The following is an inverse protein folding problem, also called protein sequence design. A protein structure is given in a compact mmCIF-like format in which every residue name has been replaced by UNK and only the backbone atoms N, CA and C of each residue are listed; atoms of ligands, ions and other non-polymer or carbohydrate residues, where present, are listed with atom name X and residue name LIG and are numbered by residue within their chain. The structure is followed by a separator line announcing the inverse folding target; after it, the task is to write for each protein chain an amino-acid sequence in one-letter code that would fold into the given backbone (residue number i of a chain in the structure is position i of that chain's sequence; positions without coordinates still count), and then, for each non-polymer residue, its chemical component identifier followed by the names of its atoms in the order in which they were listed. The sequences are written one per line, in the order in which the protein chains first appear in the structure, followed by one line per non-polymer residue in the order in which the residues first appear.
data_IF_218971071998
#
_entry.id   IF_218971071998
#
_cell.length_a   1.000
_cell.length_b   1.000
_cell.length_c   1.000
_cell.angle_alpha   90.00
_cell.angle_beta   90.00
_cell.angle_gamma   90.00
#
_symmetry.space_group_name_H-M   'P 1'
#
loop_
_entity.id
_entity.type
_entity.pdbx_description
1 polymer ?
#
# COMPACT_ATOMS: atom_id res chain seq x y z
N UNK A 1 20.86 16.47 7.71
CA UNK A 1 19.86 16.13 8.18
C UNK A 1 19.55 16.93 9.83
N UNK A 2 18.56 17.65 9.72
CA UNK A 2 18.52 18.25 11.26
C UNK A 2 18.78 17.10 12.69
N UNK A 3 19.32 17.31 13.35
CA UNK A 3 19.47 16.27 14.53
C UNK A 3 17.82 16.42 15.39
N UNK A 4 17.51 15.44 15.36
CA UNK A 4 16.17 15.04 15.77
C UNK A 4 16.30 15.35 16.87
N UNK A 5 15.09 15.95 17.66
CA UNK A 5 15.08 15.72 19.24
C UNK A 5 14.26 14.64 20.23
N UNK A 6 14.98 13.61 20.16
CA UNK A 6 14.28 12.59 20.61
C UNK A 6 13.19 12.63 22.02
N UNK A 7 13.60 13.71 22.85
CA UNK A 7 12.91 13.83 23.63
C UNK A 7 11.53 14.45 23.44
N UNK A 8 11.75 15.47 22.54
CA UNK A 8 10.63 16.21 22.22
C UNK A 8 9.23 15.05 21.27
N UNK A 9 10.45 14.44 20.38
CA UNK A 9 9.43 12.92 19.43
C UNK A 9 8.86 11.74 20.37
N UNK A 10 9.22 11.39 21.06
CA UNK A 10 8.67 10.94 22.37
C UNK A 10 7.45 11.59 22.75
N UNK A 11 7.38 12.50 23.53
CA UNK A 11 6.72 13.49 24.47
C UNK A 11 5.38 13.81 22.83
N UNK A 12 5.90 13.84 21.84
CA UNK A 12 4.43 14.50 20.91
C UNK A 12 4.05 13.22 20.57
N UNK A 13 4.78 11.85 20.07
CA UNK A 13 4.06 10.77 20.51
C UNK A 13 3.03 10.13 21.26
N UNK A 14 3.33 10.16 22.28
CA UNK A 14 2.51 9.72 23.48
C UNK A 14 1.40 10.70 23.33
N UNK A 15 1.47 11.95 23.44
CA UNK A 15 0.28 13.17 23.42
C UNK A 15 -0.75 12.94 22.52
N UNK A 16 -0.30 12.45 20.78
CA UNK A 16 -0.96 11.55 19.90
C UNK A 16 -1.53 10.68 19.93
N UNK A 17 -0.56 9.67 20.65
CA UNK A 17 -1.29 8.10 20.83
C UNK A 17 -2.43 8.30 22.02
N UNK A 18 -2.61 9.52 22.75
CA UNK A 18 -3.58 9.29 23.96
C UNK A 18 -4.59 10.67 23.52
N UNK A 19 -4.35 11.26 22.20
CA UNK A 19 -5.21 11.92 21.52
C UNK A 19 -5.93 10.78 20.97
N UNK A 20 -5.46 9.78 20.50
CA UNK A 20 -6.04 8.97 19.15
C UNK A 20 -6.98 8.14 19.98
N UNK A 21 -6.85 7.32 20.83
CA UNK A 21 -7.48 6.84 21.65
C UNK A 21 -8.76 7.53 22.14
N UNK A 22 -9.14 8.30 22.04
CA UNK A 22 -9.76 9.10 22.63
C UNK A 22 -10.92 10.00 20.99
N UNK A 23 -10.20 10.33 20.16
CA UNK A 23 -10.99 10.88 19.28
C UNK A 23 -11.62 9.97 18.18
N UNK A 24 -11.26 8.17 17.88
CA UNK A 24 -11.57 7.62 17.22
C UNK A 24 -13.09 7.21 16.96
N UNK A 25 -13.64 8.09 18.43
CA UNK A 25 -14.81 7.28 19.08
C UNK A 25 -15.72 8.70 18.61
N UNK A 26 -15.21 10.02 18.59
CA UNK A 26 -15.61 11.66 18.33
C UNK A 26 -15.36 11.93 17.50
N UNK A 27 -14.53 11.34 16.73
CA UNK A 27 -13.70 12.63 15.46
C UNK A 27 -14.88 13.14 14.37
N UNK A 28 -14.23 14.05 14.18
CA UNK A 28 -15.79 14.85 12.95
C UNK A 28 -14.63 15.31 11.88
N UNK A 29 -14.73 15.15 10.38
CA UNK A 29 -13.54 15.36 9.55
C UNK A 29 -13.95 17.25 9.42
N UNK A 30 -13.39 18.01 9.23
CA UNK A 30 -13.52 19.10 8.63
C UNK A 30 -13.07 19.73 7.60
N UNK A 31 -14.18 19.64 6.70
CA UNK A 31 -14.52 19.71 5.20
C UNK A 31 -14.18 21.81 5.02
N UNK A 32 -14.64 22.34 6.08
CA UNK A 32 -15.06 23.56 5.85
C UNK A 32 -13.22 24.05 5.63
N UNK A 33 -12.02 23.80 6.28
CA UNK A 33 -11.13 23.52 6.46
C UNK A 33 -10.60 23.49 4.12
N UNK A 34 -11.24 23.11 3.40
CA UNK A 34 -11.28 22.54 2.25
C UNK A 34 -11.58 23.40 1.37
N UNK A 35 -13.14 24.43 1.91
CA UNK A 35 -13.96 24.98 0.96
C UNK A 35 -13.43 25.90 -0.37
N UNK A 36 -11.90 26.37 0.27
CA UNK A 36 -11.44 27.30 -0.49
C UNK A 36 -10.35 26.88 -1.76
N UNK A 37 -9.74 25.35 -1.49
CA UNK A 37 -8.59 24.67 -2.33
C UNK A 37 -9.35 23.95 -3.32
N UNK A 38 -8.35 24.69 -4.17
CA UNK A 38 -8.47 23.82 -5.78
C UNK A 38 -8.21 22.30 -5.43
N UNK A 39 -8.64 21.55 -6.14
CA UNK A 39 -8.16 20.12 -6.71
C UNK A 39 -6.82 20.07 -7.25
N UNK A 40 -5.55 19.59 -6.68
CA UNK A 40 -4.17 19.47 -7.65
C UNK A 40 -3.97 18.09 -7.78
N UNK A 41 -3.59 17.78 -8.94
CA UNK A 41 -3.02 17.07 -9.43
C UNK A 41 -1.38 16.41 -9.09
N UNK A 42 -1.15 15.97 -9.59
CA UNK A 42 0.46 15.12 -9.60
C UNK A 42 1.28 15.94 -10.09
N UNK A 43 1.05 16.77 -11.33
CA UNK A 43 2.08 17.62 -11.91
C UNK A 43 1.71 18.80 -11.47
N UNK A 44 0.71 19.43 -10.69
CA UNK A 44 0.54 20.63 -9.81
C UNK A 44 1.71 20.15 -8.49
N UNK A 45 1.06 19.49 -7.71
CA UNK A 45 1.92 18.97 -6.67
C UNK A 45 3.42 18.79 -6.63
N UNK A 46 3.93 18.56 -7.90
CA UNK A 46 5.26 18.67 -8.63
C UNK A 46 5.76 19.70 -8.91
N UNK A 47 5.37 21.22 -9.22
CA UNK A 47 5.41 22.69 -9.64
C UNK A 47 5.56 23.07 -8.24
N UNK A 48 5.42 22.41 -7.13
CA UNK A 48 5.42 23.29 -5.80
C UNK A 48 6.10 23.52 -5.03
N UNK A 49 6.92 24.91 -5.15
CA UNK A 49 7.79 25.07 -4.21
C UNK A 49 7.90 24.79 -2.58
N UNK A 50 8.41 23.63 -2.10
CA UNK A 50 7.81 22.91 -0.59
C UNK A 50 9.27 23.71 0.01
N UNK A 51 8.76 24.00 1.34
CA UNK A 51 10.13 24.15 2.21
C UNK A 51 10.83 23.33 2.54
N UNK A 52 12.09 22.82 2.94
CA UNK A 52 12.67 21.61 3.63
C UNK A 52 11.92 21.20 4.53
N UNK A 53 11.53 20.39 4.82
CA UNK A 53 11.23 19.45 6.51
C UNK A 53 12.21 18.89 6.90
N UNK A 54 11.72 17.62 7.47
CA UNK A 54 12.71 16.53 8.29
C UNK A 54 13.57 15.67 7.40
N UNK A 55 12.78 15.46 6.53
CA UNK A 55 13.05 14.29 5.15
C UNK A 55 12.19 14.76 4.36
N UNK A 56 12.91 14.21 2.86
CA UNK A 56 11.85 13.98 1.43
C UNK A 56 11.45 12.78 1.50
N UNK A 57 10.14 11.94 0.50
CA UNK A 57 9.62 11.07 0.31
C UNK A 57 9.45 11.30 -1.04
N UNK A 58 9.82 10.26 -1.67
CA UNK A 58 9.66 10.24 -2.82
C UNK A 58 9.03 9.08 -3.56
N UNK A 59 7.77 9.25 -4.49
CA UNK A 59 7.04 8.44 -5.00
C UNK A 59 8.02 7.81 -6.06
N UNK A 60 7.84 6.73 -6.45
CA UNK A 60 8.34 5.65 -6.96
C UNK A 60 8.11 6.17 -8.70
N UNK A 61 7.62 7.36 -8.84
CA UNK A 61 7.01 7.48 -10.55
C UNK A 61 7.09 6.39 -11.64
N UNK A 62 5.87 5.51 -11.24
CA UNK A 62 5.65 4.60 -11.94
C UNK A 62 5.22 5.16 -13.32
N UNK A 63 4.92 6.40 -13.83
CA UNK A 63 4.73 6.96 -15.09
C UNK A 63 5.91 7.84 -15.30
N UNK A 64 7.47 7.39 -14.87
CA UNK A 64 8.82 8.17 -15.19
C UNK A 64 9.33 9.10 -13.93
N UNK A 65 8.32 10.24 -13.62
CA UNK A 65 9.17 10.93 -13.10
C UNK A 65 8.81 11.03 -11.40
N UNK A 66 9.30 10.95 -10.84
CA UNK A 66 9.26 10.80 -9.09
C UNK A 66 8.68 12.22 -8.73
N UNK A 67 7.48 12.61 -7.85
CA UNK A 67 6.91 13.26 -7.25
C UNK A 67 8.15 13.61 -5.53
N UNK A 68 8.42 14.75 -5.39
CA UNK A 68 9.41 14.88 -3.86
C UNK A 68 8.28 15.64 -3.53
N UNK A 69 8.16 15.08 -1.83
CA UNK A 69 7.53 15.72 -0.73
C UNK A 69 8.32 16.03 0.26
N UNK A 70 8.24 17.22 1.04
CA UNK A 70 8.70 17.53 2.05
C UNK A 70 8.07 17.16 3.27
N UNK A 71 8.30 16.09 4.64
CA UNK A 71 8.12 15.59 5.51
C UNK A 71 8.09 16.50 6.49
N UNK A 72 7.12 16.64 7.47
CA UNK A 72 7.26 17.76 8.64
C UNK A 72 7.75 16.56 9.85
N UNK A 73 7.90 17.56 10.45
CA UNK A 73 8.20 16.40 11.95
C UNK A 73 6.89 15.71 12.72
N UNK A 74 5.72 16.45 12.41
CA UNK A 74 4.50 15.62 12.42
C UNK A 74 4.31 14.98 11.79
N UNK A 75 4.34 15.17 10.34
CA UNK A 75 3.98 13.72 9.68
C UNK A 75 4.92 12.38 10.16
N UNK A 76 6.00 12.78 10.72
CA UNK A 76 6.93 11.69 11.17
C UNK A 76 6.43 11.06 12.61
N UNK A 77 5.60 12.18 13.33
CA UNK A 77 4.60 11.46 14.68
C UNK A 77 4.18 11.40 14.32
N UNK A 78 2.76 11.26 13.71
CA UNK A 78 2.23 10.49 12.83
C UNK A 78 2.14 9.37 12.23
N UNK A 79 3.08 9.15 11.75
CA UNK A 79 3.90 8.37 11.24
C UNK A 79 3.97 6.71 11.68
N UNK A 80 4.53 6.99 13.17
CA UNK A 80 5.02 6.53 14.65
C UNK A 80 3.44 5.97 15.27
N UNK A 81 2.68 6.78 15.39
CA UNK A 81 1.63 6.78 16.55
C UNK A 81 0.31 5.70 15.32
N UNK A 82 0.51 5.99 14.16
CA UNK A 82 -0.39 5.24 13.30
C UNK A 82 -0.11 3.21 13.03
N UNK A 83 1.25 3.12 12.96
CA UNK A 83 2.28 2.14 13.38
C UNK A 83 1.43 1.69 14.95
N UNK A 84 1.68 2.62 15.81
CA UNK A 84 1.91 1.47 16.88
C UNK A 84 0.08 1.46 17.42
N UNK A 85 -0.63 2.31 16.93
CA UNK A 85 -2.09 2.18 16.47
C UNK A 85 -2.25 0.67 15.99
N UNK A 86 -1.85 0.58 15.16
CA UNK A 86 -2.22 -0.49 13.77
C UNK A 86 -1.78 -1.85 14.74
N UNK A 87 -0.97 -1.63 15.04
CA UNK A 87 -0.07 -3.22 16.04
C UNK A 87 -1.03 -3.16 16.94
N UNK A 88 -1.79 -2.11 18.24
CA UNK A 88 -2.86 -1.88 18.84
C UNK A 88 -4.17 -2.88 18.96
N UNK A 89 -4.36 -2.30 17.49
CA UNK A 89 -5.20 -2.41 17.11
C UNK A 89 -5.54 -3.86 16.57
N UNK A 90 -4.70 -4.50 16.07
CA UNK A 90 -4.07 -5.93 15.99
C UNK A 90 -4.50 -7.03 16.72
N UNK A 91 -3.93 -6.50 18.42
CA UNK A 91 -3.61 -6.81 19.58
C UNK A 91 -2.22 -7.99 19.34
N UNK A 92 -1.45 -7.14 18.77
CA UNK A 92 0.07 -7.64 18.47
C UNK A 92 0.93 -7.02 19.89
N UNK A 93 1.45 -8.26 20.45
CA UNK A 93 2.30 -8.53 21.15
C UNK A 93 3.80 -7.64 21.18
N UNK A 94 4.09 -6.52 21.04
CA UNK A 94 5.76 -6.03 21.01
C UNK A 94 6.84 -6.76 20.94
N UNK A 95 6.80 -7.29 21.98
CA UNK A 95 7.64 -8.65 23.17
C UNK A 95 7.83 -9.68 22.21
N UNK A 96 7.22 -9.71 21.29
CA UNK A 96 7.48 -10.88 20.14
C UNK A 96 8.35 -10.72 19.21
N UNK A 97 8.94 -11.29 18.25
CA UNK A 97 9.50 -11.52 17.12
C UNK A 97 8.51 -10.83 15.92
N UNK A 98 9.05 -9.81 14.97
CA UNK A 98 8.23 -9.42 13.75
C UNK A 98 9.30 -9.42 12.28
N UNK A 99 8.57 -10.15 11.64
CA UNK A 99 9.34 -10.16 10.61
C UNK A 99 8.78 -9.55 9.21
N UNK A 100 10.02 -8.34 8.70
CA UNK A 100 9.04 -7.76 7.45
C UNK A 100 9.51 -8.03 6.09
N UNK A 101 9.10 -8.33 5.33
CA UNK A 101 9.62 -8.40 3.76
C UNK A 101 9.24 -7.32 3.06
N UNK A 102 9.75 -6.10 2.37
CA UNK A 102 9.90 -5.03 1.84
C UNK A 102 10.67 -5.05 0.77
N UNK A 103 10.18 -4.26 -0.50
CA UNK A 103 10.96 -4.43 -1.76
C UNK A 103 12.32 -3.24 -1.14
N UNK A 104 13.16 -3.54 -1.65
CA UNK A 104 14.47 -2.73 -1.79
C UNK A 104 14.96 -3.11 -0.32
N UNK A 105 14.97 -3.47 0.48
CA UNK A 105 15.31 -3.42 1.81
C UNK A 105 16.23 -5.00 2.07
N UNK A 106 17.60 -4.28 2.16
CA UNK A 106 18.66 -5.06 2.25
C UNK A 106 18.44 -6.04 3.76
N UNK A 107 19.12 -7.39 4.19
CA UNK A 107 18.93 -8.42 4.88
C UNK A 107 19.23 -7.95 6.08
N UNK A 108 18.73 -8.14 7.34
CA UNK A 108 18.88 -6.84 8.58
C UNK A 108 18.27 -7.11 9.99
N UNK A 109 18.81 -7.23 10.67
CA UNK A 109 18.18 -8.01 12.21
C UNK A 109 18.23 -6.45 13.15
N UNK A 110 17.16 -6.23 14.07
CA UNK A 110 17.39 -4.75 14.59
C UNK A 110 16.46 -5.60 15.98
N UNK A 111 16.81 -5.07 17.54
CA UNK A 111 16.56 -4.86 18.52
C UNK A 111 14.99 -4.14 18.32
N UNK A 112 13.88 -4.14 18.24
CA UNK A 112 12.67 -3.46 18.75
C UNK A 112 12.27 -3.01 17.07
N UNK A 113 10.80 -2.81 17.23
CA UNK A 113 10.21 -3.12 15.95
C UNK A 113 10.05 -1.29 15.78
N UNK A 114 10.92 -0.44 16.20
CA UNK A 114 10.94 0.82 15.61
C UNK A 114 9.89 2.03 16.48
N UNK A 115 9.56 1.33 17.31
CA UNK A 115 8.65 2.41 18.39
C UNK A 115 10.14 2.75 19.38
N UNK A 116 9.83 4.06 19.98
CA UNK A 116 11.03 4.50 21.00
C UNK A 116 10.69 3.32 22.06
N UNK A 117 11.77 3.29 22.59
CA UNK A 117 11.93 2.72 23.97
C UNK A 117 11.17 2.78 25.31
N UNK A 118 10.96 4.07 24.94
CA UNK A 118 10.60 5.21 26.63
C UNK A 118 8.77 4.78 25.91
N UNK A 119 8.13 4.14 25.32
CA UNK A 119 7.01 4.55 24.26
C UNK A 119 6.82 2.57 25.07
N UNK A 120 7.67 1.92 24.54
CA UNK A 120 7.44 0.62 24.60
C UNK A 120 9.21 0.06 24.91
N UNK A 121 9.07 -0.49 26.44
CA UNK A 121 10.48 -0.42 27.00
C UNK A 121 11.23 -2.01 26.12
N UNK A 122 9.89 -3.01 26.55
CA UNK A 122 10.43 -4.43 25.70
C UNK A 122 9.98 -4.44 24.62
N UNK A 123 10.73 -4.60 24.10
CA UNK A 123 10.54 -5.39 22.30
C UNK A 123 11.27 -6.25 21.99
N UNK A 124 10.57 -6.97 21.04
CA UNK A 124 11.24 -8.18 20.33
C UNK A 124 12.06 -7.98 19.21
N UNK A 125 12.98 -8.76 18.36
CA UNK A 125 13.09 -8.74 17.60
C UNK A 125 13.13 -8.16 15.82
N UNK A 126 12.99 -7.29 15.33
CA UNK A 126 11.84 -7.22 13.99
C UNK A 126 13.95 -7.48 13.05
N UNK A 127 13.05 -8.67 12.01
CA UNK A 127 13.83 -9.11 11.17
C UNK A 127 13.67 -8.55 10.05
N UNK A 128 14.46 -8.05 8.72
CA UNK A 128 13.95 -7.84 7.79
C UNK A 128 14.79 -8.32 6.22
N UNK A 129 13.81 -8.25 5.13
CA UNK A 129 14.47 -9.13 4.23
C UNK A 129 13.55 -8.18 3.02
N UNK A 130 14.90 -8.34 1.56
CA UNK A 130 14.33 -7.79 0.61
C UNK A 130 13.21 -8.96 -0.29
N UNK A 131 12.80 -8.24 -1.42
CA UNK A 131 11.53 -9.29 -2.12
C UNK A 131 12.70 -10.33 -2.74
N UNK A 132 13.09 -11.50 -2.08
CA UNK A 132 14.15 -12.83 -2.97
C UNK A 132 12.89 -13.36 -3.43
N UNK A 133 13.29 -14.80 -4.20
CA UNK A 133 12.52 -15.64 -4.50
C UNK A 133 11.37 -16.47 -3.55
N UNK A 134 10.51 -16.48 -3.66
CA UNK A 134 9.30 -17.28 -2.90
C UNK A 134 10.37 -18.52 -1.97
N UNK A 135 10.47 -18.88 -2.32
CA UNK A 135 11.57 -20.21 -1.76
C UNK A 135 12.81 -19.74 -0.75
N UNK A 136 13.70 -18.52 -1.02
CA UNK A 136 14.18 -17.79 -0.09
C UNK A 136 13.89 -17.44 1.05
N UNK A 137 12.65 -16.22 1.18
CA UNK A 137 11.67 -15.94 1.92
C UNK A 137 11.20 -16.80 2.97
N UNK A 138 10.44 -18.23 2.31
CA UNK A 138 9.57 -19.20 3.12
C UNK A 138 11.15 -20.02 3.75
N UNK A 139 12.76 -20.31 3.24
CA UNK A 139 13.63 -20.89 3.94
C UNK A 139 14.11 -19.53 5.30
N UNK A 140 13.99 -18.65 5.25
CA UNK A 140 14.40 -17.61 5.54
C UNK A 140 13.54 -17.04 7.16
N UNK A 141 12.32 -16.79 6.69
CA UNK A 141 11.09 -17.26 7.98
C UNK A 141 11.25 -18.52 8.43
N UNK A 142 11.57 -19.31 8.29
CA UNK A 142 11.60 -20.93 8.90
C UNK A 142 13.07 -20.54 10.08
N UNK A 143 13.75 -20.24 8.88
CA UNK A 143 15.26 -19.93 10.39
C UNK A 143 15.39 -18.44 11.27
N UNK A 144 14.37 -17.96 11.34
CA UNK A 144 14.06 -16.34 12.13
C UNK A 144 12.99 -16.97 12.72
N UNK A 145 12.04 -18.08 12.26
CA UNK A 145 10.78 -17.94 13.65
C UNK A 145 9.93 -17.08 13.81
N UNK A 146 9.78 -15.71 13.01
CA UNK A 146 8.93 -14.87 13.56
C UNK A 146 7.37 -15.18 14.13
N UNK A 147 7.34 -14.19 14.84
CA UNK A 147 5.56 -14.44 15.53
C UNK A 147 4.59 -13.37 14.85
N UNK A 148 5.18 -12.30 14.38
CA UNK A 148 4.35 -11.48 12.98
C UNK A 148 5.02 -11.16 11.80
N UNK A 149 4.58 -11.11 10.96
CA UNK A 149 5.04 -11.08 9.34
C UNK A 149 4.49 -9.99 8.93
N UNK A 150 5.15 -8.88 8.23
CA UNK A 150 4.52 -7.75 7.64
C UNK A 150 5.55 -8.22 6.02
N UNK A 151 4.33 -8.24 5.00
CA UNK A 151 4.49 -9.06 4.07
C UNK A 151 3.66 -8.07 2.53
N UNK A 152 3.91 -8.13 1.60
CA UNK A 152 2.70 -8.08 1.08
C UNK A 152 1.74 -8.94 0.44
N UNK A 153 0.58 -8.65 -0.35
CA UNK A 153 -0.63 -9.50 0.14
C UNK A 153 -0.08 -10.83 -0.98
N UNK A 154 0.23 -10.17 -2.20
CA UNK A 154 0.91 -11.04 -3.25
C UNK A 154 2.02 -12.43 -2.48
N UNK A 155 2.77 -11.76 -1.94
CA UNK A 155 4.15 -12.94 -1.49
C UNK A 155 3.35 -13.49 -0.61
N UNK A 156 2.42 -13.34 0.78
CA UNK A 156 1.71 -14.33 1.51
C UNK A 156 1.08 -14.97 0.79
N UNK A 157 0.09 -14.43 0.03
CA UNK A 157 -0.73 -16.07 -0.42
C UNK A 157 0.56 -17.08 -1.14
N UNK A 158 1.86 -16.77 -1.25
CA UNK A 158 2.55 -17.91 -1.64
C UNK A 158 3.34 -18.53 -1.12
N UNK A 159 3.41 -18.22 0.33
CA UNK A 159 4.38 -18.57 1.52
C UNK A 159 3.22 -19.99 2.43
N UNK A 160 3.81 -20.64 2.69
CA UNK A 160 3.41 -21.81 4.27
C UNK A 160 3.70 -21.45 5.52
N UNK A 161 2.36 -20.44 6.21
CA UNK A 161 2.93 -20.24 7.68
C UNK A 161 2.69 -21.08 8.45
N UNK A 162 2.35 -22.22 8.22
CA UNK A 162 2.17 -23.44 9.02
C UNK A 162 3.60 -24.46 9.29
N UNK A 163 4.64 -23.58 8.25
CA UNK A 163 6.04 -24.12 8.55
C UNK A 163 7.29 -23.36 10.28
N UNK A 164 6.39 -22.38 10.43
CA UNK A 164 6.77 -21.32 11.14
C UNK A 164 5.86 -21.59 12.40
N UNK A 165 7.03 -22.54 13.51
CA UNK A 165 6.60 -22.70 14.55
C UNK A 165 6.08 -21.65 15.79
N UNK A 166 6.19 -20.54 15.42
CA UNK A 166 5.68 -19.17 16.10
C UNK A 166 4.98 -18.42 15.80
N UNK A 167 4.77 -18.88 14.52
CA UNK A 167 3.33 -17.98 13.94
C UNK A 167 2.13 -17.76 14.50
N UNK A 168 2.22 -16.25 14.71
CA UNK A 168 0.45 -15.85 14.89
C UNK A 168 -0.14 -15.24 14.11
N UNK A 169 0.27 -14.36 13.37
CA UNK A 169 -0.38 -13.46 12.35
C UNK A 169 0.34 -12.91 11.61
N UNK A 170 -0.28 -12.16 10.03
CA UNK A 170 0.86 -11.58 9.63
C UNK A 170 -0.33 -10.32 9.39
N UNK A 171 0.33 -9.39 8.49
CA UNK A 171 -0.14 -8.05 7.83
C UNK A 171 -0.27 -8.18 6.15
N UNK A 172 -0.89 -7.24 5.65
CA UNK A 172 -0.62 -6.97 4.13
C UNK A 172 -0.04 -5.46 3.99
N UNK A 173 1.29 -5.64 3.40
CA UNK A 173 1.71 -4.06 3.34
C UNK A 173 1.99 -4.12 1.98
N UNK A 174 2.05 -2.34 1.29
CA UNK A 174 2.36 -2.26 0.02
C UNK A 174 1.46 -2.51 -0.81
N UNK A 175 0.05 -3.19 -1.12
CA UNK A 175 -0.62 -3.48 -2.26
C UNK A 175 -1.92 -3.15 -1.33
N UNK A 176 -3.04 -3.23 -2.73
CA UNK A 176 -4.26 -3.27 -2.21
C UNK A 176 -5.11 -4.36 -2.05
N UNK A 177 -5.30 -4.15 -0.64
CA UNK A 177 -5.74 -5.42 0.01
C UNK A 177 -5.30 -5.62 1.21
N UNK A 178 -4.04 -4.82 1.92
CA UNK A 178 -3.27 -4.95 2.82
C UNK A 178 -4.30 -3.99 3.71
N UNK A 179 -3.22 -4.33 4.94
CA UNK A 179 -4.15 -3.65 6.20
C UNK A 179 -3.46 -2.31 6.44
N UNK A 180 -3.25 -1.71 6.07
CA UNK A 180 -2.28 -0.32 5.96
C UNK A 180 -3.00 0.25 4.87
N UNK A 181 -3.18 1.40 4.55
CA UNK A 181 -3.34 2.13 3.11
C UNK A 181 -2.53 3.13 3.46
N UNK A 182 -1.42 3.65 2.51
CA UNK A 182 -0.65 4.57 2.63
C UNK A 182 0.04 5.14 1.09
N UNK A 183 0.74 6.28 1.33
CA UNK A 183 1.32 6.93 0.47
C UNK A 183 2.41 7.63 0.57
N UNK A 184 3.59 7.75 -0.57
CA UNK A 184 4.51 8.36 0.09
C UNK A 184 4.12 10.00 0.17
N UNK A 185 3.05 10.78 -0.48
CA UNK A 185 2.74 11.69 -0.41
C UNK A 185 2.31 11.63 1.00
N UNK A 186 1.06 11.08 1.42
CA UNK A 186 0.49 11.27 2.66
C UNK A 186 0.74 10.54 3.85
N UNK A 187 1.55 9.42 3.65
CA UNK A 187 1.80 8.84 4.98
C UNK A 187 0.65 8.13 4.95
N UNK A 188 0.23 7.54 6.38
CA UNK A 188 -1.03 6.45 6.61
C UNK A 188 -2.28 6.99 6.27
N UNK A 189 -2.86 6.60 5.38
CA UNK A 189 -4.54 7.17 5.20
C UNK A 189 -5.33 6.59 5.78
N UNK A 190 -5.31 5.41 5.49
CA UNK A 190 -6.08 4.27 6.45
C UNK A 190 -5.42 3.20 7.31
N UNK A 191 -6.31 2.58 7.88
CA UNK A 191 -5.72 1.56 8.50
C UNK A 191 -7.26 0.48 8.87
N UNK A 192 -7.46 -0.46 8.61
CA UNK A 192 -7.93 -1.79 8.92
C UNK A 192 -8.80 -2.08 10.13
N UNK A 193 -10.04 -1.96 10.50
CA UNK A 193 -10.89 -2.12 11.86
C UNK A 193 -10.72 -3.16 12.08
N UNK A 194 -10.48 -2.81 13.29
CA UNK A 194 -9.92 -3.86 14.24
C UNK A 194 -11.32 -5.07 14.46
N UNK A 195 -12.83 -4.70 14.27
CA UNK A 195 -13.95 -5.13 14.69
C UNK A 195 -14.50 -5.56 13.15
N UNK A 196 -14.38 -5.14 12.23
CA UNK A 196 -14.68 -5.39 10.88
C UNK A 196 -13.65 -5.35 9.72
N UNK A 197 -12.91 -6.48 9.21
CA UNK A 197 -11.97 -6.44 8.29
C UNK A 197 -12.19 -6.26 7.19
N UNK A 198 -13.05 -6.09 6.93
CA UNK A 198 -13.70 -5.44 5.43
C UNK A 198 -13.56 -4.41 5.31
N UNK A 199 -13.39 -3.21 6.25
CA UNK A 199 -13.27 -1.61 6.16
C UNK A 199 -12.09 -1.05 6.60
N UNK A 200 -11.90 0.30 6.44
CA UNK A 200 -10.10 0.54 6.85
C UNK A 200 -11.42 1.98 7.16
N UNK A 201 -10.36 2.66 8.27
CA UNK A 201 -10.37 3.92 8.81
C UNK A 201 -9.74 4.60 8.61
N UNK A 202 -9.81 6.05 8.10
CA UNK A 202 -9.25 6.72 7.70
C UNK A 202 -8.73 7.80 9.09
N UNK A 203 -7.23 7.79 9.00
CA UNK A 203 -6.73 9.10 10.23
C UNK A 203 -6.98 10.31 10.52
N UNK A 204 -7.41 10.50 11.47
CA UNK A 204 -7.97 11.78 11.85
C UNK A 204 -7.10 13.28 11.28
N UNK A 205 -5.84 12.70 10.80
CA UNK A 205 -5.18 13.71 10.08
C UNK A 205 -5.48 13.57 8.52
N UNK A 206 -5.91 12.86 8.09
CA UNK A 206 -6.38 12.68 6.92
C UNK A 206 -8.11 12.92 6.55
N UNK A 207 -8.20 13.92 5.55
CA UNK A 207 -9.33 13.98 4.89
C UNK A 207 -9.89 13.24 3.54
N UNK A 208 -10.38 12.62 3.27
CA UNK A 208 -11.01 11.67 2.07
C UNK A 208 -12.02 12.43 1.62
N UNK A 209 -12.27 12.51 0.53
CA UNK A 209 -13.16 13.05 -0.49
C UNK A 209 -13.10 11.79 -1.91
N UNK A 210 -14.23 12.14 -2.90
CA UNK A 210 -13.92 11.44 -3.93
C UNK A 210 -14.49 12.11 -4.81
N UNK A 211 -13.72 12.40 -6.23
CA UNK A 211 -14.59 12.73 -7.32
C UNK A 211 -16.17 11.82 -7.82
N UNK A 212 -16.18 12.41 -9.39
CA UNK A 212 -17.44 11.59 -9.83
C UNK A 212 -17.06 10.49 -10.00
N UNK A 213 -15.68 10.25 -10.54
CA UNK A 213 -15.26 8.90 -10.81
C UNK A 213 -14.83 8.05 -9.97
N UNK A 214 -15.41 8.33 -8.76
CA UNK A 214 -14.79 7.65 -7.27
C UNK A 214 -13.35 7.70 -7.52
N UNK A 215 -12.76 8.60 -7.73
CA UNK A 215 -11.08 8.91 -7.21
C UNK A 215 -11.04 9.60 -6.32
N UNK A 216 -10.11 9.51 -5.46
CA UNK A 216 -9.75 9.83 -4.44
C UNK A 216 -9.00 10.91 -4.60
N UNK A 217 -9.68 12.05 -3.51
CA UNK A 217 -9.23 13.69 -3.37
C UNK A 217 -8.56 13.30 -1.66
N UNK A 218 -7.51 13.70 -1.40
CA UNK A 218 -6.96 13.56 -0.05
C UNK A 218 -6.04 14.78 -0.08
N UNK A 219 -6.77 14.91 1.12
CA UNK A 219 -6.00 16.15 2.41
C UNK A 219 -5.44 15.80 3.44
N UNK A 220 -4.51 16.05 3.97
CA UNK A 220 -3.39 16.00 5.35
C UNK A 220 -3.74 17.55 6.38
N UNK A 221 -3.35 16.96 7.65
CA UNK A 221 -4.08 18.53 8.39
C UNK A 221 -2.89 18.60 9.05
N UNK A 222 -1.47 17.67 8.67
CA UNK A 222 0.14 18.02 8.95
C UNK A 222 1.25 18.41 8.18
N UNK A 223 0.40 18.34 6.66
CA UNK A 223 1.57 18.59 5.61
C UNK A 223 0.64 19.93 4.71
N UNK A 224 0.68 21.22 5.09
CA UNK A 224 0.11 22.07 3.82
C UNK A 224 0.07 21.70 2.27
N UNK A 225 1.13 21.84 1.85
CA UNK A 225 1.38 20.79 0.18
C UNK A 225 0.26 19.86 -0.49
N UNK A 226 -0.35 18.98 1.11
CA UNK A 226 -1.33 18.39 -0.03
C UNK A 226 -2.79 18.50 0.88
N UNK A 227 -2.85 19.88 0.10
CA UNK A 227 -4.31 20.18 0.28
C UNK A 227 -5.19 19.56 -0.95
N UNK A 228 -6.79 18.95 -1.16
CA UNK A 228 -7.04 18.22 -2.28
C UNK A 228 -6.66 17.56 -3.12
N UNK A 229 -5.34 16.92 -3.19
CA UNK A 229 -4.46 16.25 -4.07
C UNK A 229 -4.94 15.20 -4.55
N UNK A 230 -5.36 15.46 -5.92
CA UNK A 230 -6.09 14.04 -6.53
C UNK A 230 -5.15 12.96 -6.76
N UNK A 231 -5.62 11.65 -6.20
CA UNK A 231 -3.85 10.95 -5.67
C UNK A 231 -3.94 9.45 -6.57
N UNK A 232 -5.42 9.64 -7.48
CA UNK A 232 -5.21 8.75 -8.75
C UNK A 232 -5.95 7.11 -8.17
N UNK A 233 -5.78 6.88 -7.02
CA UNK A 233 -6.65 5.93 -6.72
C UNK A 233 -8.02 5.62 -6.76
N UNK A 234 -8.83 4.70 -7.05
CA UNK A 234 -10.42 5.00 -7.25
C UNK A 234 -11.16 4.18 -5.43
N UNK A 235 -11.85 4.21 -4.90
CA UNK A 235 -12.33 4.28 -3.68
C UNK A 235 -13.46 4.14 -3.41
N UNK A 236 -14.15 3.39 -2.67
CA UNK A 236 -15.32 3.29 -2.21
C UNK A 236 -15.55 3.48 -1.15
N UNK A 237 -15.86 4.90 -0.38
CA UNK A 237 -16.20 5.20 0.77
C UNK A 237 -17.78 4.38 1.57
N UNK A 238 -17.52 4.56 2.64
CA UNK A 238 -18.77 3.74 3.61
C UNK A 238 -18.88 3.84 5.00
N UNK A 239 -19.51 3.07 5.63
CA UNK A 239 -19.73 3.01 6.84
C UNK A 239 -19.14 1.71 7.67
N UNK A 240 -18.79 1.67 8.98
CA UNK A 240 -18.60 1.03 9.53
C UNK A 240 -19.02 0.70 11.19
N UNK A 241 -19.56 -0.49 11.57
CA UNK A 241 -20.50 -0.37 12.69
C UNK A 241 -20.19 -0.81 13.99
N UNK A 242 -18.32 -0.88 13.63
CA UNK A 242 -17.97 -0.96 14.92
C UNK A 242 -17.58 0.16 16.00
N UNK A 243 -18.74 1.12 15.67
CA UNK A 243 -18.72 2.54 16.86
C UNK A 243 -18.04 3.94 16.28
N UNK A 244 -16.75 3.66 15.93
CA UNK A 244 -15.67 4.66 15.40
C UNK A 244 -16.29 5.18 14.73
N UNK A 245 -15.92 6.85 14.75
CA UNK A 245 -16.60 7.88 13.90
C UNK A 245 -15.87 8.47 13.00
N UNK A 246 -14.72 7.62 12.57
CA UNK A 246 -13.91 8.30 11.30
C UNK A 246 -14.58 7.67 9.74
N UNK A 247 -13.86 8.72 9.11
CA UNK A 247 -14.30 8.54 7.85
C UNK A 247 -13.83 6.90 7.43
N UNK A 248 -14.46 6.16 6.39
CA UNK A 248 -14.65 4.74 6.36
C UNK A 248 -14.37 4.73 4.64
N UNK A 249 -13.41 3.27 4.50
CA UNK A 249 -12.95 3.46 3.11
C UNK A 249 -13.24 1.68 2.86
N UNK A 250 -14.47 1.22 2.27
CA UNK A 250 -14.97 0.23 2.38
C UNK A 250 -13.89 -0.80 1.15
N UNK A 251 -13.41 0.03 -0.01
CA UNK A 251 -13.12 -0.46 -0.94
C UNK A 251 -11.65 0.55 -1.54
N UNK A 252 -10.70 -0.19 -2.02
CA UNK A 252 -9.69 0.43 -2.79
C UNK A 252 -9.33 -0.51 -4.25
N UNK A 253 -9.85 0.27 -5.05
CA UNK A 253 -9.68 -0.53 -6.53
C UNK A 253 -8.18 0.04 -7.45
N UNK A 254 -7.67 0.88 -6.24
CA UNK A 254 -6.20 1.04 -7.27
C UNK A 254 -6.02 1.97 -7.75
N UNK A 255 -5.20 2.99 -8.82
CA UNK A 255 -5.32 4.12 -9.71
C UNK A 255 -5.85 4.02 -11.17
N UNK A 256 -6.77 4.82 -11.06
CA UNK A 256 -7.17 5.03 -12.26
C UNK A 256 -6.17 4.83 -13.48
N UNK A 257 -5.24 4.57 -13.46
CA UNK A 257 -4.54 4.74 -14.86
C UNK A 257 -3.63 3.53 -14.63
N UNK A 258 -4.30 2.42 -14.05
CA UNK A 258 -4.14 0.84 -14.20
C UNK A 258 -5.51 0.03 -14.31
N UNK A 259 -6.72 1.06 -15.35
CA UNK A 259 -8.14 0.63 -16.08
C UNK A 259 -7.53 0.64 -16.94
N UNK A 260 -8.35 -0.84 -17.38
CA UNK A 260 -8.39 -1.03 -18.94
C UNK A 260 -9.70 -0.02 -18.98
N UNK A 261 -8.72 0.47 -20.67
CA UNK A 261 -10.04 0.99 -21.41
C UNK A 261 -10.14 0.47 -22.77
N UNK A 262 -11.55 0.18 -22.53
CA UNK A 262 -12.61 -0.52 -23.26
C UNK A 262 -13.00 0.20 -24.87
N UNK A 263 -12.77 -0.32 -25.50
CA UNK A 263 -13.21 -0.08 -27.10
C UNK A 263 -14.46 0.95 -27.60
N UNK A 264 -15.32 1.27 -26.47
CA UNK A 264 -16.26 1.86 -26.72
C UNK A 264 -15.85 3.22 -25.31
N UNK A 265 -14.95 3.41 -24.97
CA UNK A 265 -14.12 4.35 -24.38
C UNK A 265 -14.90 3.97 -22.83
N UNK A 266 -15.58 3.25 -22.32
CA UNK A 266 -15.60 3.22 -20.99
C UNK A 266 -14.27 2.73 -20.37
N UNK A 267 -14.17 2.68 -19.05
CA UNK A 267 -12.77 2.11 -18.15
C UNK A 267 -13.43 0.95 -16.77
N UNK A 268 -12.58 -0.39 -17.32
CA UNK A 268 -12.66 -1.51 -16.16
C UNK A 268 -11.72 -1.49 -15.02
N UNK A 269 -11.64 -2.07 -13.85
CA UNK A 269 -10.64 -2.48 -13.49
C UNK A 269 -10.53 -4.19 -13.84
N UNK A 270 -9.27 -4.18 -14.54
CA UNK A 270 -8.71 -5.69 -14.97
C UNK A 270 -8.79 -6.80 -13.95
N UNK A 271 -9.79 -7.57 -13.87
CA UNK A 271 -9.73 -8.57 -12.60
C UNK A 271 -8.89 -9.99 -13.28
N UNK A 272 -7.24 -9.40 -13.05
CA UNK A 272 -6.38 -10.11 -13.18
C UNK A 272 -6.02 -10.85 -11.94
N UNK A 273 -6.04 -11.96 -12.30
CA UNK A 273 -6.11 -13.19 -10.77
C UNK A 273 -4.76 -14.08 -10.94
N UNK A 274 -3.98 -13.17 -9.92
CA UNK A 274 -2.51 -13.66 -9.49
C UNK A 274 -2.29 -15.13 -9.45
N UNK A 275 -3.41 -15.55 -8.78
CA UNK A 275 -3.10 -17.13 -8.28
C UNK A 275 -3.36 -18.24 -8.88
N UNK A 276 -4.78 -17.96 -10.14
CA UNK A 276 -4.43 -18.98 -11.53
C UNK A 276 -3.28 -19.08 -11.95
N UNK A 277 -2.19 -18.11 -12.32
CA UNK A 277 -1.46 -17.71 -13.24
C UNK A 277 -0.30 -18.74 -12.31
N UNK A 278 -0.13 -18.72 -11.41
CA UNK A 278 1.05 -19.43 -10.96
C UNK A 278 0.16 -21.27 -10.62
N UNK A 279 -0.73 -21.14 -10.53
CA UNK A 279 -1.42 -22.78 -9.92
C UNK A 279 -1.57 -23.62 -11.89
N UNK A 280 -2.25 -23.17 -12.49
CA UNK A 280 -2.56 -23.42 -13.88
C UNK A 280 -1.00 -23.08 -14.71
N UNK A 281 -0.16 -22.07 -14.88
CA UNK A 281 0.59 -21.81 -15.65
C UNK A 281 2.14 -21.74 -15.30
N UNK A 282 2.12 -21.82 -13.96
CA UNK A 282 4.00 -21.63 -13.52
C UNK A 282 4.41 -20.43 -13.92
N UNK A 283 3.67 -19.61 -13.73
CA UNK A 283 3.87 -18.17 -13.79
C UNK A 283 4.25 -17.48 -12.71
N UNK A 284 5.26 -17.24 -12.20
CA UNK A 284 6.03 -16.80 -11.12
C UNK A 284 5.97 -15.12 -11.02
N UNK A 285 6.07 -14.46 -11.99
CA UNK A 285 5.89 -13.05 -12.04
C UNK A 285 5.06 -12.75 -13.74
N UNK A 286 3.95 -11.58 -13.45
CA UNK A 286 3.99 -11.33 -14.78
C UNK A 286 3.62 -9.97 -14.78
N UNK A 287 3.41 -8.74 -16.01
CA UNK A 287 2.84 -8.15 -15.72
C UNK A 287 2.52 -7.54 -17.54
N UNK A 288 0.40 -7.01 -17.52
CA UNK A 288 -0.01 -7.03 -18.05
C UNK A 288 -0.11 -5.13 -18.74
N UNK A 289 0.11 -5.02 -19.95
CA UNK A 289 0.44 -3.68 -20.26
C UNK A 289 -0.53 -3.57 -21.56
N UNK A 290 -1.45 -3.02 -21.49
CA UNK A 290 -2.83 -2.05 -22.71
C UNK A 290 -1.53 -1.42 -23.16
N UNK A 291 -1.10 -1.20 -24.28
CA UNK A 291 -0.47 -0.62 -25.70
C UNK A 291 -1.55 0.49 -26.29
N UNK A 292 -2.53 -0.14 -26.64
CA UNK A 292 -3.79 0.23 -27.07
C UNK A 292 -4.91 -0.16 -26.71
N UNK A 293 -6.06 0.65 -27.69
CA UNK A 293 -7.79 0.28 -27.29
C UNK A 293 -8.16 -1.12 -26.90
N UNK A 294 -7.29 -1.74 -28.26
CA UNK A 294 -7.24 -3.60 -29.01
C UNK A 294 -6.20 -4.22 -28.76
N UNK A 295 -5.33 -3.86 -28.24
CA UNK A 295 -4.12 -4.57 -27.79
C UNK A 295 -3.92 -4.91 -26.24
N UNK A 296 -3.36 -5.70 -25.57
CA UNK A 296 -3.17 -6.08 -24.24
C UNK A 296 -1.63 -7.18 -24.48
N UNK A 297 -0.89 -6.31 -23.96
CA UNK A 297 0.92 -7.26 -24.07
C UNK A 297 0.90 -7.96 -22.41
N UNK A 298 1.07 -9.39 -22.46
CA UNK A 298 1.08 -9.98 -21.66
C UNK A 298 2.67 -10.58 -20.72
N UNK A 299 3.38 -9.42 -20.55
CA UNK A 299 4.87 -9.75 -20.40
C UNK A 299 4.80 -10.93 -18.66
N UNK A 300 5.74 -12.28 -19.25
CA UNK A 300 5.44 -13.40 -18.21
C UNK A 300 6.85 -13.57 -17.48
N UNK A 301 7.48 -13.99 -16.49
CA UNK A 301 8.75 -15.15 -15.82
C UNK A 301 7.82 -16.09 -15.85
N UNK A 302 8.37 -17.33 -16.78
CA UNK A 302 7.87 -18.56 -16.34
C UNK A 302 8.72 -19.78 -17.68
N UNK A 303 8.43 -20.54 -17.41
CA UNK A 303 9.08 -21.79 -19.12
C UNK A 303 7.95 -21.40 -19.64
N UNK A 304 8.57 -22.10 -21.13
CA UNK A 304 7.71 -21.95 -22.47
C UNK A 304 6.34 -22.48 -22.22
N UNK A 305 5.23 -22.01 -22.32
CA UNK A 305 3.63 -22.57 -21.80
C UNK A 305 3.28 -23.78 -22.83
N UNK A 306 4.12 -23.46 -24.11
CA UNK A 306 3.74 -24.52 -25.50
C UNK A 306 1.98 -23.89 -26.03
N UNK A 307 1.57 -24.96 -25.51
CA UNK A 307 -0.14 -25.38 -26.12
C UNK A 307 -0.90 -24.76 -25.19
N UNK A 308 -0.05 -24.28 -23.89
CA UNK A 308 -1.14 -23.67 -22.69
C UNK A 308 -1.14 -21.96 -23.04
N UNK A 309 -0.53 -21.61 -24.09
CA UNK A 309 -0.77 -20.37 -24.18
C UNK A 309 -1.79 -20.01 -24.51
N UNK A 310 -2.54 -20.48 -25.80
CA UNK A 310 -4.03 -20.61 -25.97
C UNK A 310 -4.87 -20.35 -24.50
N UNK A 311 -4.58 -21.58 -23.82
CA UNK A 311 -5.83 -20.98 -22.51
C UNK A 311 -5.58 -20.36 -21.79
N UNK A 312 -4.06 -19.52 -21.79
CA UNK A 312 -3.96 -18.39 -20.75
C UNK A 312 -4.45 -17.08 -21.55
N UNK A 313 -4.17 -17.03 -22.90
CA UNK A 313 -4.91 -16.18 -23.51
C UNK A 313 -6.65 -16.04 -23.79
N UNK A 314 -7.19 -17.01 -23.79
CA UNK A 314 -8.57 -17.12 -23.38
C UNK A 314 -8.94 -16.63 -22.11
N UNK A 315 -8.27 -17.27 -21.22
CA UNK A 315 -8.83 -17.02 -19.60
C UNK A 315 -8.36 -15.17 -19.68
N UNK A 316 -7.61 -14.38 -20.19
CA UNK A 316 -6.96 -12.86 -20.05
C UNK A 316 -8.60 -12.47 -20.92
N UNK A 317 -9.14 -12.90 -22.18
CA UNK A 317 -9.79 -12.06 -22.45
C UNK A 317 -11.41 -12.27 -21.42
N UNK A 318 -11.41 -13.93 -20.89
CA UNK A 318 -12.53 -13.88 -20.28
C UNK A 318 -12.62 -12.73 -18.92
N UNK A 319 -11.83 -12.45 -18.39
CA UNK A 319 -11.38 -11.58 -16.88
C UNK A 319 -11.49 -9.92 -17.22
N UNK A 320 -10.92 -9.64 -19.04
CA UNK A 320 -11.07 -8.50 -19.24
C UNK A 320 -12.68 -8.48 -19.89
N UNK A 321 -13.09 -9.72 -20.18
CA UNK A 321 -14.73 -9.48 -21.02
C UNK A 321 -14.88 -8.42 -22.21
N UNK A 322 -13.54 -8.25 -23.25
CA UNK A 322 -13.64 -7.75 -24.39
C UNK A 322 -12.61 -8.69 -25.19
N UNK A 323 -13.02 -8.18 -26.81
CA UNK A 323 -12.69 -8.86 -27.58
C UNK A 323 -10.87 -7.89 -27.98
N UNK A 324 -10.02 -8.31 -27.16
CA UNK A 324 -8.63 -7.24 -27.44
C UNK A 324 -7.79 -8.69 -27.72
N UNK A 325 -6.77 -7.91 -28.44
CA UNK A 325 -5.64 -8.85 -28.96
C UNK A 325 -4.71 -9.21 -27.73
N UNK A 326 -4.72 -10.51 -27.10
CA UNK A 326 -3.28 -10.46 -25.94
C UNK A 326 -2.34 -10.95 -26.70
N UNK A 327 -1.10 -10.72 -26.43
CA UNK A 327 -0.15 -10.82 -26.76
C UNK A 327 1.16 -11.25 -25.81
N UNK A 328 1.28 -12.68 -25.82
CA UNK A 328 2.13 -13.29 -24.63
C UNK A 328 3.76 -12.73 -24.69
N UNK A 329 4.39 -12.22 -23.74
CA UNK A 329 5.58 -12.15 -24.05
C UNK A 329 6.84 -12.63 -22.96
N UNK A 330 7.49 -13.45 -23.31
CA UNK A 330 8.71 -13.64 -21.93
C UNK A 330 9.74 -12.70 -21.86
N UNK A 331 9.74 -12.82 -20.96
CA UNK A 331 10.94 -12.01 -20.13
C UNK A 331 11.77 -12.37 -18.65
N UNK A 332 13.13 -12.15 -19.25
CA UNK A 332 14.07 -13.13 -17.93
C UNK A 332 13.36 -12.38 -16.36
N UNK A 333 13.49 -10.99 -16.28
CA UNK A 333 13.39 -10.08 -15.08
C UNK A 333 12.07 -8.64 -15.26
N UNK A 334 11.67 -8.10 -14.30
CA UNK A 334 11.12 -6.97 -14.12
C UNK A 334 12.19 -5.87 -13.54
N UNK A 335 12.53 -4.41 -14.53
CA UNK A 335 13.21 -4.13 -13.67
C UNK A 335 12.87 -3.18 -12.77
N UNK A 336 11.99 -3.15 -11.93
CA UNK A 336 11.37 -2.33 -10.67
C UNK A 336 11.04 -3.35 -10.00
N UNK A 337 11.31 -3.01 -8.72
CA UNK A 337 10.59 -3.48 -7.49
C UNK A 337 9.20 -3.13 -7.04
N UNK A 338 9.20 -1.91 -7.43
CA UNK A 338 7.20 -1.43 -7.45
C UNK A 338 6.63 -2.23 -8.84
N UNK A 339 6.21 -3.06 -8.41
CA UNK A 339 5.34 -3.78 -9.75
C UNK A 339 3.66 -3.44 -9.54
N UNK A 340 3.82 -2.86 -10.89
CA UNK A 340 2.29 -2.80 -11.13
C UNK A 340 1.75 -3.70 -12.06
N UNK A 341 0.97 -4.47 -11.66
CA UNK A 341 0.73 -5.90 -12.58
C UNK A 341 0.09 -5.79 -13.27
N UNK A 342 -0.82 -4.22 -13.71
CA UNK A 342 -1.32 -3.78 -15.02
C UNK A 342 -0.68 -2.55 -15.25
N UNK A 343 -0.75 -1.52 -16.83
CA UNK A 343 -0.93 -0.94 -16.72
C UNK A 343 -1.68 -0.51 -18.14
N UNK A 344 -2.49 0.75 -18.67
CA UNK A 344 -2.81 1.24 -19.68
C UNK A 344 -2.15 2.72 -20.08
N UNK A 345 -1.30 2.21 -21.33
CA UNK A 345 -1.11 3.66 -22.19
C UNK A 345 -1.82 4.25 -22.77
N UNK A 346 -3.04 3.48 -22.72
CA UNK A 346 -4.31 4.26 -23.29
C UNK A 346 -4.68 5.72 -22.59
N UNK A 347 -4.62 7.00 -23.52
CA UNK A 347 -5.12 7.98 -22.69
C UNK A 347 -6.02 8.18 -22.62
#
# INVERSE_FOLDING_TARGET
MAVLDQKKLVQSVKELLNYLEVSQWKHKPNFDFLTKSKVIDREGLRKMKMVKGLYTAKTSGSTGIPVKVEKSFMDYVWYIATNIREFRWRKWDVKKNLAQIKAGATKSDFVGWGIPQEIEPIQGMKYVIGYESISEIQKWLEEKNPHYIQVAPSIASQLDFTKISNYIDHKGTGEVGGSMYSSEECGTIAIQCPDNPEVMHVMENIIVETDPDGVMIVSTTTNPYIKRYKHGDVIELGECNCGRTLQTINKVQGRVRNMFVLPNGDKKWPLIGSKEYYDKFGIKRYKAIQTDIETLELHIISEPLGEKEIELILLVKEWINSPVNVIIKYVDEFPNYKFEEFVSLVK
#
